data_IF_503666762939
#
_entry.id   IF_503666762939
#
_cell.length_a   1.000
_cell.length_b   1.000
_cell.length_c   1.000
_cell.angle_alpha   90.00
_cell.angle_beta   90.00
_cell.angle_gamma   90.00
#
_symmetry.space_group_name_H-M   'P 1'
#
loop_
_entity.id
_entity.type
_entity.pdbx_description
1 polymer ?
#
# COMPACT_ATOMS: atom_id res chain seq x y z
N UNK A 1 -3.81 8.82 -9.98
CA UNK A 1 -2.18 8.49 -9.92
C UNK A 1 -2.25 8.41 -8.19
N UNK A 2 -1.34 7.48 -7.57
CA UNK A 2 -1.19 7.63 -6.59
C UNK A 2 -0.20 8.50 -5.75
N UNK A 3 -0.45 8.92 -4.23
CA UNK A 3 0.69 10.09 -4.13
C UNK A 3 1.65 8.75 -3.65
N UNK A 4 2.94 9.75 -3.33
CA UNK A 4 4.34 9.04 -3.14
C UNK A 4 4.43 8.07 -1.75
N UNK A 5 3.51 8.73 -1.33
CA UNK A 5 3.09 7.88 0.43
C UNK A 5 1.84 6.48 0.38
N UNK A 6 1.53 6.71 -0.63
CA UNK A 6 0.16 6.00 -1.22
C UNK A 6 1.42 4.26 -2.26
N UNK A 7 2.29 4.96 -2.37
CA UNK A 7 3.26 4.09 -3.16
C UNK A 7 4.10 3.25 -1.92
N UNK A 8 4.44 4.04 -1.01
CA UNK A 8 5.35 3.11 -0.12
C UNK A 8 4.32 2.75 1.23
N UNK A 9 2.98 2.95 1.21
CA UNK A 9 2.30 1.88 2.00
C UNK A 9 1.84 0.55 0.60
N UNK A 10 1.99 0.51 -0.51
CA UNK A 10 1.28 -0.57 -1.20
C UNK A 10 2.45 -1.23 -1.34
N UNK A 11 3.93 -0.49 -1.19
CA UNK A 11 5.22 -1.28 -1.34
C UNK A 11 5.33 -2.32 0.00
N UNK A 12 4.76 -1.76 0.91
CA UNK A 12 4.69 -2.16 2.26
C UNK A 12 3.95 -3.50 2.91
N UNK A 13 2.69 -3.41 1.64
CA UNK A 13 1.54 -4.22 1.99
C UNK A 13 2.01 -5.65 1.14
N UNK A 14 2.78 -5.08 -0.11
CA UNK A 14 3.34 -6.10 -0.88
C UNK A 14 4.65 -7.01 -0.30
N UNK A 15 5.33 -6.05 0.88
CA UNK A 15 6.08 -7.05 1.31
C UNK A 15 5.31 -7.43 3.25
N UNK A 16 4.35 -8.13 2.70
CA UNK A 16 3.49 -8.48 3.60
C UNK A 16 3.40 -7.76 4.99
N UNK A 17 3.60 -6.55 5.22
CA UNK A 17 3.79 -6.11 6.42
C UNK A 17 2.21 -5.49 7.22
N UNK A 18 1.54 -5.96 8.66
CA UNK A 18 0.64 -5.49 9.22
C UNK A 18 0.35 -3.88 9.05
N UNK A 19 -0.66 -3.04 9.18
CA UNK A 19 -1.00 -2.14 9.63
C UNK A 19 0.13 -1.05 10.52
N UNK A 20 0.28 -2.04 11.51
CA UNK A 20 0.97 -1.53 12.78
C UNK A 20 2.44 -1.39 12.14
N UNK A 21 3.21 -2.26 11.39
CA UNK A 21 4.55 -2.66 11.09
C UNK A 21 4.50 -1.33 9.96
N UNK A 22 3.75 -1.17 9.47
CA UNK A 22 3.60 -0.27 7.75
C UNK A 22 3.86 1.09 8.91
N UNK A 23 2.93 1.40 9.98
CA UNK A 23 2.95 2.64 10.40
C UNK A 23 4.28 2.80 11.15
N UNK A 24 4.85 2.18 11.89
CA UNK A 24 5.87 2.41 12.44
C UNK A 24 7.21 2.65 11.71
N UNK A 25 6.78 1.43 10.52
CA UNK A 25 8.15 1.98 9.15
C UNK A 25 8.50 3.42 8.76
N UNK A 26 6.87 3.85 8.27
CA UNK A 26 7.03 5.28 8.39
C UNK A 26 6.34 6.62 9.58
N UNK A 27 7.08 5.75 10.14
CA UNK A 27 6.79 6.73 11.70
C UNK A 27 5.77 7.58 11.91
N UNK A 28 4.44 7.14 11.77
CA UNK A 28 3.14 7.41 11.53
C UNK A 28 2.55 6.99 12.52
N UNK A 29 1.12 7.30 13.04
CA UNK A 29 0.57 6.72 14.39
C UNK A 29 -0.39 5.94 12.97
N UNK A 30 -1.11 4.33 14.06
CA UNK A 30 -1.76 3.03 13.01
C UNK A 30 -2.82 4.23 12.32
N UNK A 31 -3.43 5.02 12.89
CA UNK A 31 -5.10 5.54 12.55
C UNK A 31 -4.74 6.36 11.34
N UNK A 32 -3.53 6.92 11.13
CA UNK A 32 -3.13 7.76 9.47
C UNK A 32 -2.76 7.05 8.66
N UNK A 33 -2.56 5.53 9.14
CA UNK A 33 -2.01 4.24 8.18
C UNK A 33 -3.43 3.52 7.57
N UNK A 34 -4.27 3.77 8.72
CA UNK A 34 -5.73 2.77 8.04
C UNK A 34 -6.41 4.23 6.90
N UNK A 35 -6.15 5.44 7.29
CA UNK A 35 -6.89 6.59 6.60
C UNK A 35 -6.29 6.21 4.74
N UNK A 36 -4.58 6.35 5.27
CA UNK A 36 -3.90 6.05 3.65
C UNK A 36 -4.46 5.04 2.77
N UNK A 37 -4.77 3.84 3.61
CA UNK A 37 -5.16 2.66 2.98
C UNK A 37 -6.73 2.44 2.66
N UNK A 38 -7.37 3.54 3.42
CA UNK A 38 -8.92 3.85 2.86
C UNK A 38 -8.71 4.25 1.29
N UNK A 39 -8.14 5.49 1.47
CA UNK A 39 -7.67 6.00 0.25
C UNK A 39 -7.13 5.72 -0.66
N UNK A 40 -5.97 4.77 -0.98
CA UNK A 40 -5.36 3.50 -1.61
C UNK A 40 -6.43 2.87 -1.97
N UNK A 41 -7.29 2.01 -1.13
CA UNK A 41 -8.44 0.96 -2.20
C UNK A 41 -9.44 1.76 -2.77
N UNK A 42 -9.94 2.93 -2.65
CA UNK A 42 -10.62 3.33 -3.27
C UNK A 42 -9.66 4.03 -5.04
N UNK A 43 -8.73 4.55 -4.75
CA UNK A 43 -8.13 4.81 -5.73
C UNK A 43 -8.07 3.64 -6.98
N UNK A 44 -7.50 2.82 -6.23
CA UNK A 44 -7.05 1.26 -6.92
C UNK A 44 -8.76 0.33 -7.05
N UNK A 45 -9.86 0.66 -6.60
CA UNK A 45 -11.11 0.37 -7.13
C UNK A 45 -10.82 -1.32 -6.27
N UNK A 46 -10.20 -1.33 -5.21
CA UNK A 46 -9.97 -2.57 -4.61
C UNK A 46 -11.12 -2.48 -3.19
N UNK A 47 -11.13 -3.77 -2.66
CA UNK A 47 -12.02 -3.95 -1.13
C UNK A 47 -11.26 -5.03 -0.27
N UNK A 48 -10.32 -5.23 -0.77
CA UNK A 48 -9.75 -6.90 -0.20
C UNK A 48 -7.84 -6.49 0.20
N UNK A 49 -7.11 -6.71 1.41
CA UNK A 49 -6.01 -6.77 1.51
C UNK A 49 -5.38 -7.62 0.38
N UNK A 50 -5.94 -8.68 0.04
CA UNK A 50 -5.36 -9.75 -1.32
C UNK A 50 -5.40 -8.94 -2.70
N UNK A 51 -6.18 -7.99 -2.80
CA UNK A 51 -6.26 -7.56 -4.24
C UNK A 51 -4.72 -6.43 -4.41
N UNK A 52 -4.99 -5.79 -3.18
CA UNK A 52 -3.73 -4.69 -2.84
C UNK A 52 -2.34 -5.58 -2.77
N UNK A 53 -1.92 -6.82 -2.85
CA UNK A 53 -1.18 -7.36 -2.84
C UNK A 53 -0.86 -8.03 -4.36
N UNK A 54 -2.07 -8.28 -4.76
CA UNK A 54 -1.70 -8.49 -6.17
C UNK A 54 -1.30 -7.54 -7.04
N UNK A 55 -2.58 -6.50 -7.00
CA UNK A 55 -1.92 -5.40 -7.41
C UNK A 55 -0.83 -4.56 -7.45
N UNK A 56 0.01 -4.72 -6.57
CA UNK A 56 0.81 -4.01 -6.08
C UNK A 56 2.31 -5.11 -6.63
N UNK A 57 2.01 -6.37 -6.61
CA UNK A 57 3.48 -7.10 -7.98
C UNK A 57 3.12 -6.90 -9.40
N UNK A 58 1.50 -6.82 -9.30
CA UNK A 58 1.17 -6.57 -10.76
C UNK A 58 2.52 -5.21 -11.36
N UNK A 59 1.95 -4.34 -10.79
CA UNK A 59 2.80 -2.48 -10.91
C UNK A 59 4.22 -2.48 -10.19
N UNK A 60 4.79 -2.87 -9.61
CA UNK A 60 5.90 -2.97 -9.45
C UNK A 60 7.01 -4.02 -10.37
N UNK A 61 6.34 -4.90 -10.82
CA UNK A 61 6.86 -5.66 -11.71
C UNK A 61 7.35 -4.70 -12.89
N UNK A 62 5.72 -3.96 -13.61
CA UNK A 62 6.05 -3.08 -14.73
C UNK A 62 7.30 -2.36 -14.04
N UNK A 63 7.78 -1.33 -12.83
CA UNK A 63 8.36 -0.83 -12.63
C UNK A 63 9.51 -0.68 -12.51
N UNK A 64 9.80 -2.05 -12.42
CA UNK A 64 11.30 -3.00 -12.43
C UNK A 64 11.31 -3.32 -13.76
N UNK A 65 11.48 -3.18 -14.75
CA UNK A 65 12.06 -2.74 -16.37
C UNK A 65 12.11 -4.01 -16.82
N UNK A 66 10.66 -4.81 -16.80
CA UNK A 66 10.26 -5.68 -18.05
C UNK A 66 8.99 -5.85 -18.56
#
# INVERSE_FOLDING_TARGET
>A
PLTRREWQVLSLIHAGQSNEQIADHLNVAPTTIKTHIRSLYQKLNITHRSEAVQLARDLLSKIQGD
#
